data_IF_286657947191
#
_entry.id   IF_286657947191
#
_cell.length_a   1.000
_cell.length_b   1.000
_cell.length_c   1.000
_cell.angle_alpha   90.00
_cell.angle_beta   90.00
_cell.angle_gamma   90.00
#
_symmetry.space_group_name_H-M   'P 1'
#
loop_
_entity.id
_entity.type
_entity.pdbx_description
1 polymer ?
#
# COMPACT_ATOMS: atom_id res chain seq x y z
N UNK A 1 -2.96 48.67 -3.01
CA UNK A 1 -3.91 49.76 -3.99
C UNK A 1 -4.73 47.79 -4.58
N UNK A 2 -6.25 47.77 -4.60
CA UNK A 2 -7.00 46.42 -4.96
C UNK A 2 -7.24 46.31 -5.95
N UNK A 3 -7.05 45.40 -6.70
CA UNK A 3 -7.11 44.94 -8.07
C UNK A 3 -8.11 45.20 -8.78
N UNK A 4 -8.18 46.18 -9.88
CA UNK A 4 -8.91 46.74 -11.11
C UNK A 4 -9.45 45.78 -11.96
N UNK A 5 -10.47 45.03 -12.22
CA UNK A 5 -10.68 44.12 -13.70
C UNK A 5 -11.49 45.28 -15.00
N UNK A 6 -11.30 44.78 -15.83
CA UNK A 6 -12.03 45.20 -16.84
C UNK A 6 -13.59 44.68 -17.58
N UNK A 7 -14.29 45.79 -17.08
CA UNK A 7 -15.71 45.08 -17.50
C UNK A 7 -15.95 45.86 -18.36
N UNK A 8 -16.22 44.91 -20.26
CA UNK A 8 -17.04 45.15 -21.26
C UNK A 8 -18.20 45.28 -21.17
N UNK A 9 -19.22 46.33 -21.23
CA UNK A 9 -20.76 45.94 -20.99
C UNK A 9 -21.09 46.31 -22.77
N UNK A 10 -22.25 45.36 -23.57
CA UNK A 10 -22.29 45.05 -24.84
C UNK A 10 -24.11 45.47 -24.97
N UNK A 11 -24.60 45.84 -25.89
CA UNK A 11 -25.44 46.39 -25.99
C UNK A 11 -25.63 46.17 -27.20
N UNK A 12 -26.78 45.51 -28.35
CA UNK A 12 -27.33 44.76 -29.74
C UNK A 12 -26.09 44.23 -29.90
N UNK A 13 -25.05 43.27 -29.56
CA UNK A 13 -24.37 43.09 -30.02
C UNK A 13 -22.83 44.14 -30.11
N UNK A 14 -22.87 44.77 -29.52
CA UNK A 14 -21.58 45.92 -30.30
C UNK A 14 -21.22 46.69 -28.92
N UNK A 15 -20.21 46.49 -28.68
CA UNK A 15 -19.05 46.59 -27.53
C UNK A 15 -19.72 48.22 -27.30
N UNK A 16 -20.25 48.65 -26.31
CA UNK A 16 -20.92 49.66 -25.81
C UNK A 16 -19.65 50.53 -25.05
N UNK A 17 -19.22 50.21 -23.99
CA UNK A 17 -18.00 50.82 -23.00
C UNK A 17 -17.36 49.46 -22.30
N UNK A 18 -16.01 49.64 -21.77
CA UNK A 18 -15.11 49.00 -21.21
C UNK A 18 -14.87 50.08 -20.17
N UNK A 19 -15.29 49.46 -18.31
CA UNK A 19 -15.00 50.06 -17.74
C UNK A 19 -14.50 49.37 -16.63
N UNK A 20 -13.16 50.02 -15.80
CA UNK A 20 -12.43 49.69 -15.26
C UNK A 20 -13.24 49.47 -13.92
N UNK A 21 -13.53 48.36 -13.24
CA UNK A 21 -14.76 48.11 -12.03
C UNK A 21 -13.52 47.48 -11.16
N UNK A 22 -13.86 48.08 -9.39
CA UNK A 22 -12.88 47.98 -8.63
C UNK A 22 -13.61 46.77 -7.83
N UNK A 23 -13.41 45.74 -7.25
CA UNK A 23 -14.38 45.42 -6.34
C UNK A 23 -14.57 45.95 -5.22
N UNK A 24 -15.79 45.43 -4.91
CA UNK A 24 -16.37 46.70 -3.42
C UNK A 24 -15.81 46.33 -2.49
N UNK A 25 -15.03 47.63 -1.84
CA UNK A 25 -14.60 46.96 -0.32
C UNK A 25 -14.94 46.54 0.84
N UNK A 26 -16.46 46.29 0.78
CA UNK A 26 -17.18 45.14 2.13
C UNK A 26 -16.46 43.60 1.62
N UNK A 27 -16.08 43.40 0.14
CA UNK A 27 -15.64 41.61 0.18
C UNK A 27 -14.30 41.46 0.03
N UNK A 28 -13.40 42.86 0.23
CA UNK A 28 -12.01 42.63 0.44
C UNK A 28 -11.69 42.37 1.64
N UNK A 29 -12.04 42.00 3.14
CA UNK A 29 -11.58 41.18 3.80
C UNK A 29 -12.03 39.77 3.90
N UNK A 30 -12.87 39.42 3.05
CA UNK A 30 -13.60 37.93 2.82
C UNK A 30 -12.74 37.35 1.95
N UNK A 31 -12.60 38.01 0.38
CA UNK A 31 -11.90 37.68 -0.40
C UNK A 31 -10.26 36.48 0.05
N UNK A 32 -9.42 37.77 0.82
CA UNK A 32 -8.36 37.26 1.25
C UNK A 32 -8.68 36.20 2.51
N UNK A 33 -9.66 35.78 3.10
CA UNK A 33 -10.00 34.50 3.67
C UNK A 33 -10.47 33.24 3.09
N UNK A 34 -10.88 33.40 1.66
CA UNK A 34 -11.09 32.31 1.02
C UNK A 34 -9.70 31.72 0.62
N UNK A 35 -9.00 32.73 -0.33
CA UNK A 35 -7.89 32.16 -0.26
C UNK A 35 -7.20 31.59 0.49
N UNK A 36 -6.80 31.97 1.89
CA UNK A 36 -6.40 31.26 2.57
C UNK A 36 -7.07 29.63 3.22
N UNK A 37 -8.22 29.97 3.13
CA UNK A 37 -8.96 28.25 3.20
C UNK A 37 -8.72 27.38 2.06
N UNK A 38 -8.86 27.95 0.38
CA UNK A 38 -8.53 26.89 -0.11
C UNK A 38 -6.55 26.62 -0.15
N UNK A 39 -6.17 27.78 0.13
CA UNK A 39 -4.66 27.07 0.62
C UNK A 39 -4.24 25.77 1.69
N UNK A 40 -5.52 26.09 2.57
CA UNK A 40 -5.23 25.25 3.55
C UNK A 40 -6.24 24.01 3.05
N UNK A 41 -6.81 23.71 2.33
CA UNK A 41 -7.69 22.96 2.10
C UNK A 41 -6.85 21.96 0.96
N UNK A 42 -6.26 22.47 -0.39
CA UNK A 42 -5.23 22.40 -0.93
C UNK A 42 -4.14 21.31 -0.34
N UNK A 43 -3.55 21.90 0.73
CA UNK A 43 -2.72 21.14 1.75
C UNK A 43 -3.53 19.93 2.46
N UNK A 44 -4.30 20.57 2.74
CA UNK A 44 -4.80 19.05 3.29
C UNK A 44 -4.96 17.34 2.30
N UNK A 45 -5.56 18.10 1.29
CA UNK A 45 -5.88 16.99 0.35
C UNK A 45 -4.58 16.68 -0.24
N UNK A 46 -3.45 17.09 -0.49
CA UNK A 46 -2.18 16.63 -0.66
C UNK A 46 -1.76 15.74 0.66
N UNK A 47 -1.94 16.21 1.79
CA UNK A 47 -1.69 15.37 3.06
C UNK A 47 -2.52 13.73 3.17
N UNK A 48 -3.71 14.45 2.57
CA UNK A 48 -4.82 12.54 2.89
C UNK A 48 -4.09 11.55 1.19
N UNK A 49 -3.98 12.31 0.27
CA UNK A 49 -3.13 11.43 -0.83
C UNK A 49 -2.20 11.02 -0.38
N UNK A 50 -1.13 11.52 0.17
CA UNK A 50 -0.02 10.99 1.06
C UNK A 50 -0.35 9.90 1.57
N UNK A 51 -0.91 9.95 2.54
CA UNK A 51 -1.76 8.83 4.09
C UNK A 51 -1.96 7.70 2.86
N UNK A 52 -3.00 7.99 2.09
CA UNK A 52 -3.50 7.06 1.25
C UNK A 52 -2.80 6.00 0.36
N UNK A 53 -2.13 6.75 -0.16
CA UNK A 53 -0.82 5.88 -0.92
C UNK A 53 0.21 5.46 -0.42
N UNK A 54 0.50 5.78 1.63
CA UNK A 54 1.57 5.15 1.78
C UNK A 54 0.74 3.88 2.93
N UNK A 55 -0.89 4.04 3.19
CA UNK A 55 -1.55 2.72 3.96
C UNK A 55 -1.07 1.05 2.95
N UNK A 56 -1.72 1.85 1.17
CA UNK A 56 -2.01 0.89 0.33
C UNK A 56 -0.35 0.69 0.24
N UNK A 57 0.60 1.17 0.22
CA UNK A 57 1.94 0.36 -0.24
C UNK A 57 2.22 -0.89 1.40
N UNK A 58 2.16 -0.56 2.50
CA UNK A 58 2.04 -1.13 3.16
C UNK A 58 1.44 -2.34 3.58
N UNK A 59 0.48 -2.41 2.75
CA UNK A 59 -0.76 -3.32 2.26
C UNK A 59 -0.14 -4.28 1.70
N UNK A 60 0.32 -3.71 0.32
CA UNK A 60 1.14 -4.72 0.01
C UNK A 60 2.94 -4.80 -0.34
N UNK A 61 3.03 -4.56 0.33
CA UNK A 61 4.65 -5.62 1.46
C UNK A 61 4.14 -6.60 2.47
N UNK A 62 3.09 -5.81 3.56
CA UNK A 62 2.60 -7.21 3.87
C UNK A 62 2.16 -8.63 3.36
N UNK A 63 1.37 -8.03 2.42
CA UNK A 63 0.79 -9.41 1.70
C UNK A 63 1.70 -9.85 0.57
N UNK A 64 3.03 -9.52 0.06
CA UNK A 64 4.06 -10.06 -0.79
C UNK A 64 5.14 -10.70 0.34
N UNK A 65 5.05 -10.74 1.58
CA UNK A 65 5.88 -11.38 2.77
C UNK A 65 5.10 -12.49 3.18
N UNK A 66 3.72 -12.24 2.84
CA UNK A 66 2.80 -13.26 3.87
C UNK A 66 2.65 -14.30 3.33
N UNK A 67 2.93 -14.17 1.86
CA UNK A 67 2.74 -15.33 0.76
C UNK A 67 3.83 -16.44 0.91
N UNK A 68 4.90 -15.65 0.66
CA UNK A 68 6.26 -16.36 0.81
C UNK A 68 6.67 -17.35 1.79
N UNK A 69 5.78 -16.86 3.26
CA UNK A 69 6.23 -17.73 4.28
C UNK A 69 5.35 -18.93 3.99
N UNK A 70 3.92 -18.66 3.74
CA UNK A 70 3.36 -19.75 3.72
C UNK A 70 3.55 -20.73 3.21
N UNK A 71 4.26 -20.65 2.03
CA UNK A 71 4.12 -21.73 0.91
C UNK A 71 5.43 -22.61 2.03
N UNK A 72 6.26 -21.80 2.28
CA UNK A 72 7.57 -22.44 3.12
C UNK A 72 6.75 -23.56 4.39
N UNK A 73 5.99 -23.07 5.40
CA UNK A 73 5.71 -23.90 6.11
C UNK A 73 4.92 -24.89 5.61
N UNK A 74 3.90 -24.96 4.51
CA UNK A 74 2.82 -26.11 3.80
C UNK A 74 4.39 -27.18 3.62
N UNK A 75 5.64 -26.43 2.80
CA UNK A 75 6.37 -28.07 2.35
C UNK A 75 7.25 -28.36 3.37
N UNK A 76 7.67 -27.82 4.37
CA UNK A 76 8.22 -28.09 6.19
C UNK A 76 7.24 -28.97 5.98
N UNK A 77 6.00 -28.79 6.17
CA UNK A 77 4.96 -29.97 6.71
C UNK A 77 4.96 -31.40 5.94
N UNK A 78 4.84 -30.95 4.97
CA UNK A 78 4.65 -32.49 4.14
C UNK A 78 6.40 -33.33 4.46
N UNK A 79 7.49 -32.45 4.41
CA UNK A 79 8.43 -33.13 4.75
C UNK A 79 8.78 -33.72 6.27
N UNK A 80 7.90 -32.70 7.32
CA UNK A 80 7.93 -33.79 8.55
C UNK A 80 7.26 -34.39 8.68
N UNK A 81 6.12 -34.53 8.37
CA UNK A 81 5.07 -36.03 8.00
C UNK A 81 5.51 -37.34 6.99
N UNK A 82 6.21 -36.88 6.33
CA UNK A 82 6.91 -37.90 5.60
C UNK A 82 8.50 -38.31 6.27
N UNK A 83 9.70 -37.64 7.15
CA UNK A 83 10.22 -38.44 8.00
C UNK A 83 9.22 -38.89 9.64
N UNK A 84 7.98 -38.57 9.66
CA UNK A 84 7.19 -38.84 10.39
C UNK A 84 6.80 -40.40 10.33
N UNK A 85 6.47 -40.65 9.32
CA UNK A 85 5.86 -41.81 8.29
C UNK A 85 7.72 -42.83 8.23
N UNK A 86 8.14 -42.29 7.50
CA UNK A 86 9.69 -43.39 7.23
C UNK A 86 9.64 -43.39 8.98
N UNK A 87 10.14 -42.45 9.96
CA UNK A 87 10.23 -43.04 11.38
C UNK A 87 9.51 -44.64 11.92
N UNK A 88 7.85 -44.01 11.48
CA UNK A 88 7.37 -44.66 12.07
C UNK A 88 7.66 -46.34 11.76
N UNK A 89 7.89 -45.89 10.34
CA UNK A 89 8.34 -47.62 9.40
C UNK A 89 9.42 -48.30 10.22
N UNK A 90 10.52 -47.54 10.54
CA UNK A 90 11.63 -47.82 10.94
C UNK A 90 11.26 -48.16 12.57
N UNK A 91 10.84 -47.62 13.10
CA UNK A 91 10.32 -48.15 14.19
C UNK A 91 9.45 -49.54 14.67
N UNK A 92 8.87 -49.45 13.95
CA UNK A 92 7.91 -51.24 13.37
C UNK A 92 8.88 -52.03 12.94
N UNK A 93 9.73 -51.78 12.09
CA UNK A 93 10.53 -52.78 11.76
C UNK A 93 12.26 -53.12 12.25
N UNK A 94 12.06 -52.15 13.77
CA UNK A 94 13.71 -52.14 14.25
C UNK A 94 14.39 -53.79 14.76
N UNK A 95 13.75 -54.21 14.73
CA UNK A 95 14.06 -55.81 15.17
C UNK A 95 15.04 -56.29 13.84
N UNK A 96 14.19 -56.07 13.12
CA UNK A 96 14.94 -56.90 11.61
C UNK A 96 16.14 -55.27 11.31
N UNK A 97 15.87 -54.43 10.76
CA UNK A 97 17.47 -53.29 10.55
C UNK A 97 18.20 -53.25 11.53
N UNK A 98 18.44 -53.70 12.41
CA UNK A 98 19.13 -54.20 13.71
C UNK A 98 20.11 -55.33 12.96
N UNK A 99 19.14 -56.58 12.92
CA UNK A 99 19.47 -57.49 12.37
C UNK A 99 20.51 -57.68 11.06
N UNK A 100 20.02 -57.03 10.05
CA UNK A 100 20.48 -56.77 8.72
C UNK A 100 21.87 -55.55 8.79
N UNK A 101 22.10 -54.80 9.47
CA UNK A 101 22.76 -53.85 9.93
C UNK A 101 24.55 -54.66 10.75
N UNK A 102 24.10 -55.48 11.61
CA UNK A 102 24.80 -56.57 12.14
C UNK A 102 25.39 -57.21 11.38
N UNK A 103 24.72 -58.39 10.77
CA UNK A 103 24.84 -59.19 10.27
C UNK A 103 26.12 -59.12 8.86
N UNK A 104 25.38 -57.84 8.42
CA UNK A 104 26.39 -56.88 7.04
C UNK A 104 27.12 -56.62 7.51
N UNK A 105 27.69 -56.22 8.93
CA UNK A 105 29.28 -55.89 9.19
C UNK A 105 30.11 -56.64 10.22
N UNK A 106 29.52 -58.15 10.35
CA UNK A 106 30.12 -59.52 10.79
C UNK A 106 30.53 -60.23 9.51
N UNK A 107 30.51 -60.06 8.54
CA UNK A 107 31.34 -60.13 7.19
C UNK A 107 32.19 -59.96 6.55
N UNK A 108 33.08 -58.58 7.49
CA UNK A 108 33.62 -57.96 7.43
C UNK A 108 34.81 -57.57 8.19
N UNK A 109 34.92 -58.79 8.94
CA UNK A 109 36.25 -59.26 9.81
C UNK A 109 36.85 -60.26 9.24
#
# INVERSE_FOLDING_TARGET
QAPAYKVSEFSNGKLDKVAERRLNPKFDPMAGKVDKLEEIEAKILEQEDKMIGGWNAVDDEFRVVSDHHFHHFVWLSFIAIGLMIFYFQYRRNRSKFWKTFYYYNDYKV
#
